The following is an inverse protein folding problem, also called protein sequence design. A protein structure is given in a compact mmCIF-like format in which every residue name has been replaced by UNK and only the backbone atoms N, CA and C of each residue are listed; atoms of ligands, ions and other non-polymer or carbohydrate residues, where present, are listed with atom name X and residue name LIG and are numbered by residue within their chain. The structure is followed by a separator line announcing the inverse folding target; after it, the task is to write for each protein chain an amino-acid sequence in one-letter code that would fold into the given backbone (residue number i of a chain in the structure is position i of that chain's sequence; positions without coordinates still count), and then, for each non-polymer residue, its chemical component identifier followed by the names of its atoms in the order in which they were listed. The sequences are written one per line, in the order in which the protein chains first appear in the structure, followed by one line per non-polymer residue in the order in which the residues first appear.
data_IF_153517980338
#
_entry.id   IF_153517980338
#
_cell.length_a   1.000
_cell.length_b   1.000
_cell.length_c   1.000
_cell.angle_alpha   90.00
_cell.angle_beta   90.00
_cell.angle_gamma   90.00
#
_symmetry.space_group_name_H-M   'P 1'
#
loop_
_entity.id
_entity.type
_entity.pdbx_description
1 polymer ?
#
# COMPACT_ATOMS: atom_id res chain seq x y z
N UNK A 1 5.03 5.22 -12.33
CA UNK A 1 4.48 4.28 -13.13
C UNK A 1 4.29 4.61 -14.45
N UNK A 2 3.43 5.94 -14.61
CA UNK A 2 3.47 6.64 -16.01
C UNK A 2 4.43 7.20 -17.00
N UNK A 3 5.28 7.26 -16.78
CA UNK A 3 6.68 7.82 -17.50
C UNK A 3 6.60 7.00 -18.76
N UNK A 4 7.49 5.39 -18.50
CA UNK A 4 7.56 4.87 -19.74
C UNK A 4 6.39 4.49 -20.56
N UNK A 5 4.78 4.33 -19.95
CA UNK A 5 4.33 4.28 -21.24
C UNK A 5 4.17 5.04 -22.05
N UNK A 6 4.48 6.39 -21.45
CA UNK A 6 4.05 8.22 -22.61
C UNK A 6 5.58 7.54 -22.86
N UNK A 7 6.56 7.38 -23.28
CA UNK A 7 7.83 7.01 -23.91
C UNK A 7 7.48 5.79 -24.81
N UNK A 8 7.30 5.18 -25.15
CA UNK A 8 6.75 3.99 -25.65
C UNK A 8 5.19 4.61 -26.72
N UNK A 9 4.58 5.37 -26.51
CA UNK A 9 3.85 6.00 -27.30
C UNK A 9 4.28 6.66 -28.69
N UNK A 10 5.72 7.71 -27.69
CA UNK A 10 6.12 8.43 -29.13
C UNK A 10 6.93 8.42 -29.87
N UNK A 11 7.80 6.91 -29.35
CA UNK A 11 8.38 5.97 -29.55
C UNK A 11 7.65 5.31 -31.35
N UNK A 12 6.86 4.73 -30.85
CA UNK A 12 6.00 4.19 -31.92
C UNK A 12 5.12 5.45 -32.93
N UNK A 13 5.05 6.60 -32.03
CA UNK A 13 5.01 7.72 -33.42
C UNK A 13 6.09 8.11 -34.08
N UNK A 14 7.18 8.49 -33.63
CA UNK A 14 8.24 8.49 -34.29
C UNK A 14 8.77 7.18 -35.12
N UNK A 15 8.36 5.96 -35.07
CA UNK A 15 8.22 5.31 -36.41
C UNK A 15 7.09 5.13 -37.00
N UNK A 16 6.50 5.92 -37.04
CA UNK A 16 5.58 6.35 -38.29
C UNK A 16 4.60 5.29 -38.23
N UNK A 17 4.08 4.95 -36.52
CA UNK A 17 2.96 4.47 -36.34
C UNK A 17 1.85 5.53 -36.25
N UNK A 18 0.65 5.51 -36.98
CA UNK A 18 -0.60 6.17 -36.60
C UNK A 18 -1.16 6.56 -35.06
N UNK A 19 -1.17 7.57 -34.63
CA UNK A 19 -1.36 8.09 -33.33
C UNK A 19 -2.78 6.88 -32.43
N UNK A 20 -3.41 6.24 -33.34
CA UNK A 20 -4.56 5.57 -32.74
C UNK A 20 -4.37 3.87 -32.70
N UNK A 21 -2.53 3.50 -33.58
CA UNK A 21 -2.00 2.20 -33.04
C UNK A 21 -0.96 2.30 -32.10
N UNK A 22 -0.45 3.46 -32.14
CA UNK A 22 0.75 3.37 -31.30
C UNK A 22 0.39 3.54 -29.85
N UNK A 23 -0.71 3.37 -29.23
CA UNK A 23 -1.57 3.50 -27.47
C UNK A 23 -0.46 1.68 -27.63
N UNK A 24 0.41 1.34 -27.07
CA UNK A 24 0.47 0.11 -26.02
C UNK A 24 -0.43 0.47 -24.74
N UNK A 25 -1.20 -0.70 -24.34
CA UNK A 25 -2.07 -0.96 -23.47
C UNK A 25 -1.05 -1.22 -22.29
N UNK A 26 -0.92 -1.10 -20.94
CA UNK A 26 0.14 -1.42 -19.92
C UNK A 26 -0.27 -3.42 -19.96
N UNK A 27 0.69 -3.81 -20.13
CA UNK A 27 0.35 -5.31 -20.02
C UNK A 27 -0.71 -5.81 -18.89
N UNK A 28 -1.57 -6.43 -19.56
CA UNK A 28 -2.68 -7.10 -18.65
C UNK A 28 -1.92 -7.85 -17.46
N UNK A 29 -2.11 -8.04 -16.34
CA UNK A 29 -1.97 -9.15 -15.19
C UNK A 29 -2.65 -10.14 -15.76
N UNK A 30 -3.34 -10.59 -16.48
CA UNK A 30 -3.79 -11.75 -17.06
C UNK A 30 -2.61 -12.47 -17.58
N UNK A 31 -1.15 -11.40 -18.82
CA UNK A 31 0.00 -12.32 -19.42
C UNK A 31 1.18 -12.19 -18.69
N UNK A 32 1.06 -12.36 -17.25
CA UNK A 32 1.88 -13.00 -16.49
C UNK A 32 1.92 -14.30 -15.76
N UNK A 33 0.66 -14.86 -16.45
CA UNK A 33 0.20 -16.42 -15.64
C UNK A 33 1.55 -17.31 -16.06
N UNK A 34 2.64 -17.45 -16.16
CA UNK A 34 3.29 -18.43 -16.88
C UNK A 34 4.79 -18.78 -15.55
N UNK A 35 4.53 -17.86 -14.46
CA UNK A 35 5.79 -17.87 -13.88
C UNK A 35 5.08 -17.42 -12.21
N UNK A 36 4.14 -18.37 -11.92
CA UNK A 36 3.58 -17.53 -10.75
C UNK A 36 4.10 -19.35 -9.89
N UNK A 37 5.06 -19.75 -9.53
CA UNK A 37 5.31 -20.21 -8.39
C UNK A 37 4.05 -19.94 -7.49
N UNK A 38 4.03 -21.49 -6.48
CA UNK A 38 2.37 -21.48 -5.69
C UNK A 38 2.88 -19.60 -4.65
N UNK A 39 2.37 -18.87 -4.70
CA UNK A 39 2.56 -17.89 -3.98
C UNK A 39 1.53 -18.06 -2.92
N UNK A 40 2.04 -18.43 -1.47
CA UNK A 40 0.88 -18.07 -0.91
C UNK A 40 0.48 -16.68 -0.69
N UNK A 41 -0.91 -16.48 -1.00
CA UNK A 41 -1.73 -15.41 -0.85
C UNK A 41 -2.00 -15.24 0.29
N UNK A 42 -2.00 -15.62 1.06
CA UNK A 42 -2.32 -15.45 2.60
C UNK A 42 -1.25 -14.43 3.20
N UNK A 43 0.13 -14.83 2.75
CA UNK A 43 1.07 -13.79 2.94
C UNK A 43 1.12 -12.38 2.25
N UNK A 44 1.25 -12.31 0.70
CA UNK A 44 0.38 -11.04 0.23
C UNK A 44 -0.66 -10.81 1.29
N UNK A 45 -1.95 -10.90 1.36
CA UNK A 45 -2.52 -10.20 2.17
C UNK A 45 -2.27 -9.62 3.20
N UNK A 46 -1.44 -10.44 3.99
CA UNK A 46 -0.59 -9.75 5.58
C UNK A 46 -0.17 -9.11 5.23
N UNK A 47 0.69 -9.11 4.39
CA UNK A 47 2.01 -7.95 4.21
C UNK A 47 1.48 -6.49 3.72
N UNK A 48 0.31 -7.00 3.04
CA UNK A 48 -0.15 -5.51 2.51
C UNK A 48 -1.94 -4.83 3.84
N UNK A 49 -1.91 -5.56 4.90
CA UNK A 49 -2.50 -5.07 5.89
C UNK A 49 -1.42 -4.10 6.81
N UNK A 50 -0.55 -5.13 7.38
CA UNK A 50 0.91 -4.59 7.88
C UNK A 50 1.35 -3.41 7.19
N UNK A 51 1.34 -2.67 5.87
CA UNK A 51 1.45 -1.79 5.19
C UNK A 51 0.32 -1.07 5.42
N UNK A 52 -1.03 -1.50 5.84
CA UNK A 52 -1.65 -0.17 5.72
C UNK A 52 -2.06 0.08 6.92
N UNK A 53 -1.53 -0.47 7.89
CA UNK A 53 -1.54 -0.30 9.12
C UNK A 53 -0.21 0.91 9.34
N UNK A 54 0.82 0.50 8.75
CA UNK A 54 2.05 1.52 9.13
C UNK A 54 1.74 2.76 8.70
N UNK A 55 1.33 3.15 7.08
CA UNK A 55 0.69 4.03 6.80
C UNK A 55 -0.73 4.89 7.31
N UNK A 56 -1.56 4.33 7.91
CA UNK A 56 -2.01 4.78 8.83
C UNK A 56 -1.45 5.71 10.24
N UNK A 57 -0.70 4.56 11.00
CA UNK A 57 -0.12 5.37 12.00
C UNK A 57 0.98 6.51 10.92
N UNK A 58 1.38 6.73 10.47
CA UNK A 58 2.30 7.78 9.55
C UNK A 58 1.32 9.06 9.27
N UNK A 59 0.07 8.89 8.50
CA UNK A 59 -0.50 9.97 8.50
C UNK A 59 -1.47 10.28 10.05
N UNK A 60 -1.99 9.28 10.78
CA UNK A 60 -3.01 9.85 12.26
C UNK A 60 -2.40 9.66 13.40
N UNK A 61 -0.93 9.00 13.27
CA UNK A 61 -0.63 8.62 14.79
C UNK A 61 0.00 9.68 15.68
N UNK A 62 -0.08 11.38 15.67
CA UNK A 62 0.54 12.28 15.98
C UNK A 62 -1.28 12.61 16.60
N UNK A 63 -2.28 12.19 16.65
CA UNK A 63 -3.55 12.63 17.08
C UNK A 63 -3.04 11.50 18.47
N UNK A 64 -2.79 10.57 18.38
CA UNK A 64 -3.07 9.33 19.42
C UNK A 64 -1.57 9.48 20.35
N UNK A 65 -0.72 10.89 19.76
CA UNK A 65 0.58 10.75 20.36
C UNK A 65 0.58 11.36 21.88
N UNK A 66 1.19 11.00 22.94
CA UNK A 66 1.17 11.71 24.33
C UNK A 66 2.23 13.12 24.24
N UNK A 67 1.93 13.55 23.37
CA UNK A 67 3.15 15.12 23.34
C UNK A 67 3.11 16.46 24.25
N UNK A 68 1.98 16.46 25.05
CA UNK A 68 1.23 17.49 26.33
C UNK A 68 2.28 16.63 27.78
N UNK A 69 3.37 17.18 27.76
CA UNK A 69 3.53 16.68 29.27
C UNK A 69 2.60 17.24 30.25
N UNK A 70 2.25 19.06 29.82
CA UNK A 70 1.06 19.46 31.06
C UNK A 70 -0.02 18.74 31.20
N UNK A 71 -0.61 18.48 30.11
CA UNK A 71 -2.10 17.21 29.60
C UNK A 71 -2.84 18.53 29.73
N UNK A 72 -3.24 19.80 29.08
CA UNK A 72 -3.82 20.87 29.30
C UNK A 72 -4.59 20.79 27.38
N UNK A 73 -3.61 20.57 26.80
CA UNK A 73 -3.34 20.81 25.14
C UNK A 73 -4.66 19.36 24.65
N UNK A 74 -5.57 18.87 25.05
CA UNK A 74 -6.01 17.67 24.20
C UNK A 74 -6.16 18.18 22.56
N UNK A 75 -5.64 17.04 21.68
CA UNK A 75 -5.72 17.23 20.35
C UNK A 75 -6.82 17.19 19.86
N UNK A 76 -6.82 15.84 20.23
CA UNK A 76 -8.13 15.04 20.23
C UNK A 76 -9.69 15.46 20.96
N UNK A 77 -10.54 16.61 20.36
CA UNK A 77 -11.60 16.59 21.38
C UNK A 77 -12.36 15.36 21.52
N UNK A 78 -12.16 14.60 20.88
CA UNK A 78 -12.98 13.20 21.04
C UNK A 78 -11.70 11.82 21.46
N UNK A 79 -11.13 11.30 22.88
CA UNK A 79 -10.64 9.98 23.03
C UNK A 79 -10.80 8.79 22.29
N UNK A 80 -11.86 8.92 21.42
CA UNK A 80 -12.42 7.50 20.31
C UNK A 80 -10.59 7.56 19.19
N UNK A 81 -9.54 6.41 19.71
CA UNK A 81 -8.54 5.75 18.44
C UNK A 81 -9.61 5.37 17.53
N UNK A 82 -9.06 6.38 16.27
CA UNK A 82 -9.54 5.75 15.15
C UNK A 82 -9.43 4.52 14.42
N UNK A 83 -10.18 3.94 14.36
CA UNK A 83 -10.08 2.17 14.30
C UNK A 83 -8.90 1.94 13.06
N UNK A 84 -8.64 2.31 12.12
CA UNK A 84 -8.03 2.09 11.11
C UNK A 84 -6.31 2.08 12.20
N UNK A 85 -6.31 2.33 13.45
CA UNK A 85 -4.75 2.49 13.95
C UNK A 85 -5.03 1.22 15.03
N UNK A 86 -6.14 0.26 14.97
CA UNK A 86 -6.36 -0.70 15.90
C UNK A 86 -6.06 -2.02 14.72
N UNK A 87 -5.17 -2.98 15.44
CA UNK A 87 -4.46 -3.89 14.79
C UNK A 87 -5.68 -4.60 14.30
N UNK A 88 -7.15 -4.86 15.35
CA UNK A 88 -7.86 -5.97 15.21
C UNK A 88 -8.62 -5.28 13.97
N UNK A 89 -9.30 -4.43 13.42
CA UNK A 89 -9.05 -3.78 11.99
C UNK A 89 -8.84 -4.26 10.87
N UNK A 90 -7.18 -5.02 11.02
CA UNK A 90 -6.94 -5.96 10.02
C UNK A 90 -6.73 -7.10 10.24
N UNK A 91 -7.47 -7.67 11.20
CA UNK A 91 -7.86 -9.26 11.71
C UNK A 91 -5.96 -9.84 11.86
N UNK A 92 -5.20 -8.85 12.58
CA UNK A 92 -3.81 -9.25 12.50
C UNK A 92 -3.69 -9.76 14.07
N UNK A 93 -3.13 -11.37 14.07
CA UNK A 93 -3.52 -11.78 15.17
C UNK A 93 -1.58 -11.36 16.14
N UNK A 94 -2.17 -11.75 17.17
CA UNK A 94 -0.64 -11.24 18.02
C UNK A 94 0.67 -12.53 17.22
N UNK A 95 0.03 -13.59 16.45
CA UNK A 95 1.07 -14.35 15.69
C UNK A 95 1.86 -13.38 14.79
N UNK A 96 1.06 -12.70 14.22
CA UNK A 96 1.90 -12.01 12.86
C UNK A 96 3.36 -11.50 13.70
N UNK A 97 3.24 -10.74 14.62
CA UNK A 97 3.93 -9.97 15.25
C UNK A 97 5.04 -10.58 16.12
N UNK A 98 4.92 -12.13 16.17
CA UNK A 98 5.91 -12.95 16.86
C UNK A 98 6.60 -13.12 15.76
N UNK A 99 6.52 -13.28 14.48
CA UNK A 99 6.74 -14.12 13.21
C UNK A 99 7.87 -13.06 12.69
N UNK A 100 7.85 -11.58 12.89
CA UNK A 100 8.63 -10.74 12.48
C UNK A 100 9.76 -10.32 14.04
N UNK A 101 9.54 -10.77 14.78
CA UNK A 101 11.17 -10.61 15.46
C UNK A 101 11.90 -12.10 15.36
N UNK A 102 12.07 -12.78 14.72
CA UNK A 102 12.25 -14.36 14.42
C UNK A 102 13.21 -14.58 13.36
N UNK A 103 13.62 -13.65 12.36
CA UNK A 103 14.61 -13.20 11.49
C UNK A 103 15.70 -12.62 11.57
#
# INVERSE_FOLDING_TARGET
MCFKSWDAFFRSVEAGMQPGDAYYPPPSLSALSHHVASIDTNTISDHAKVQQLIKSYQTRGHHIADLDPLGINKADLDDTVAPELELSTYNLSKNIISSIHKQ
#
